data_IF_081696249091
#
_entry.id   IF_081696249091
#
_cell.length_a   1.000
_cell.length_b   1.000
_cell.length_c   1.000
_cell.angle_alpha   90.00
_cell.angle_beta   90.00
_cell.angle_gamma   90.00
#
_symmetry.space_group_name_H-M   'P 1'
#
loop_
_entity.id
_entity.type
_entity.pdbx_description
1 polymer ?
#
# COMPACT_ATOMS: atom_id res chain seq x y z
N UNK A 1 -43.83 10.54 9.62
CA UNK A 1 -45.49 11.14 9.02
C UNK A 1 -44.72 11.69 7.49
N UNK A 2 -45.09 10.42 6.55
CA UNK A 2 -44.25 10.99 5.36
C UNK A 2 -45.48 11.41 4.32
N UNK A 3 -45.61 12.75 3.54
CA UNK A 3 -46.42 13.47 2.94
C UNK A 3 -46.47 12.59 1.70
N UNK A 4 -47.88 11.89 1.01
CA UNK A 4 -47.91 11.83 -0.47
C UNK A 4 -48.27 12.98 -1.03
N UNK A 5 -47.66 12.89 -2.76
CA UNK A 5 -47.94 13.62 -3.67
C UNK A 5 -49.22 13.31 -4.29
N UNK A 6 -50.03 14.42 -4.45
CA UNK A 6 -51.52 14.44 -5.24
C UNK A 6 -51.44 14.17 -6.19
N UNK A 7 -52.42 13.88 -7.63
CA UNK A 7 -52.67 13.26 -8.51
C UNK A 7 -53.52 14.65 -9.59
N UNK A 8 -52.35 15.43 -10.44
CA UNK A 8 -52.46 15.98 -11.53
C UNK A 8 -53.57 15.46 -12.39
N UNK A 9 -55.02 15.52 -12.06
CA UNK A 9 -55.75 15.65 -13.51
C UNK A 9 -55.33 16.66 -14.36
N UNK A 10 -55.39 16.21 -15.88
CA UNK A 10 -55.20 16.88 -17.08
C UNK A 10 -56.66 16.20 -17.96
N UNK A 11 -58.11 16.22 -17.66
CA UNK A 11 -58.67 15.80 -18.97
C UNK A 11 -58.50 16.78 -20.23
N UNK A 12 -58.36 16.19 -21.44
CA UNK A 12 -58.49 16.90 -22.76
C UNK A 12 -59.33 16.52 -23.60
N UNK A 13 -60.35 16.70 -23.47
CA UNK A 13 -61.43 16.44 -24.20
C UNK A 13 -61.48 17.22 -25.09
N UNK A 14 -60.58 17.11 -26.55
CA UNK A 14 -61.43 17.99 -27.55
C UNK A 14 -62.06 17.06 -29.01
N UNK A 15 -63.28 16.97 -29.07
CA UNK A 15 -64.11 16.52 -30.44
C UNK A 15 -63.88 16.76 -31.66
N UNK A 16 -63.13 16.30 -32.37
CA UNK A 16 -62.92 16.33 -33.92
C UNK A 16 -64.13 15.52 -34.90
N UNK A 17 -64.56 15.53 -36.04
CA UNK A 17 -64.98 15.32 -36.69
C UNK A 17 -64.82 14.06 -37.02
N UNK A 18 -66.12 13.03 -37.56
CA UNK A 18 -65.37 11.60 -38.76
C UNK A 18 -65.22 12.14 -40.38
N UNK A 19 -63.97 11.97 -40.73
CA UNK A 19 -63.69 11.82 -42.04
C UNK A 19 -63.42 10.40 -42.62
N UNK A 20 -64.90 10.28 -43.46
CA UNK A 20 -64.70 8.80 -43.90
C UNK A 20 -63.54 9.20 -44.72
N UNK A 21 -62.49 8.22 -44.68
CA UNK A 21 -61.26 8.02 -45.65
C UNK A 21 -60.82 6.53 -45.18
N UNK A 22 -61.46 5.45 -45.75
CA UNK A 22 -60.83 3.94 -46.04
C UNK A 22 -60.00 3.45 -45.04
N UNK A 23 -60.33 2.00 -45.07
CA UNK A 23 -59.54 1.11 -44.01
C UNK A 23 -58.16 1.24 -44.34
N UNK A 24 -57.39 1.83 -44.32
CA UNK A 24 -56.15 1.80 -45.04
C UNK A 24 -55.52 0.91 -43.70
N UNK A 25 -54.45 -0.04 -43.99
CA UNK A 25 -53.79 -0.54 -42.86
C UNK A 25 -53.44 -0.40 -42.07
N UNK A 26 -53.69 0.42 -40.80
CA UNK A 26 -53.21 0.97 -39.89
C UNK A 26 -53.82 -0.06 -38.56
N UNK A 27 -52.78 -1.22 -38.79
CA UNK A 27 -53.20 -2.76 -37.91
C UNK A 27 -52.12 -2.79 -37.39
N UNK A 28 -50.58 -3.12 -37.20
CA UNK A 28 -49.61 -3.89 -36.42
C UNK A 28 -48.27 -3.10 -36.56
N UNK A 29 -48.48 -1.82 -37.22
CA UNK A 29 -46.48 -1.94 -37.10
C UNK A 29 -45.97 -0.95 -35.88
N UNK A 30 -47.14 -1.05 -35.02
CA UNK A 30 -46.35 0.07 -33.57
C UNK A 30 -46.57 -1.00 -32.53
N UNK A 31 -46.83 -2.16 -32.84
CA UNK A 31 -47.26 -3.14 -31.56
C UNK A 31 -45.76 -3.55 -31.19
N UNK A 32 -44.93 -3.81 -32.49
CA UNK A 32 -43.29 -4.27 -31.52
C UNK A 32 -42.63 -3.12 -30.72
N UNK A 33 -42.62 -2.10 -31.43
CA UNK A 33 -42.51 -1.07 -31.13
C UNK A 33 -42.73 -0.26 -29.59
N UNK A 34 -43.93 -0.73 -29.42
CA UNK A 34 -44.82 -0.31 -27.69
C UNK A 34 -44.53 -1.75 -27.56
N UNK A 35 -43.96 -3.11 -27.49
CA UNK A 35 -43.39 -4.24 -26.76
C UNK A 35 -42.22 -4.08 -26.20
N UNK A 36 -41.12 -3.71 -27.35
CA UNK A 36 -39.95 -3.24 -27.46
C UNK A 36 -39.85 -2.30 -26.16
N UNK A 37 -40.23 -1.06 -26.21
CA UNK A 37 -40.58 -0.28 -24.85
C UNK A 37 -40.67 -0.26 -23.77
N UNK A 38 -41.71 -1.80 -23.62
CA UNK A 38 -41.73 -2.06 -22.44
C UNK A 38 -41.29 -2.62 -22.40
N UNK A 39 -40.21 -3.72 -22.81
CA UNK A 39 -39.24 -4.40 -22.84
C UNK A 39 -38.11 -3.89 -22.12
N UNK A 40 -37.20 -2.72 -23.18
CA UNK A 40 -36.18 -1.91 -22.71
C UNK A 40 -36.49 -1.05 -21.12
N UNK A 41 -37.87 -0.76 -20.88
CA UNK A 41 -38.33 0.14 -19.55
C UNK A 41 -37.87 -1.09 -18.19
N UNK A 42 -38.65 -2.40 -18.91
CA UNK A 42 -38.04 -3.30 -17.69
C UNK A 42 -36.39 -3.78 -17.28
N UNK A 43 -35.98 -3.84 -19.01
CA UNK A 43 -34.29 -3.98 -18.57
C UNK A 43 -33.98 -2.80 -17.85
N UNK A 44 -34.46 -1.75 -18.39
CA UNK A 44 -33.23 -0.37 -17.61
C UNK A 44 -33.73 -0.02 -16.03
N UNK A 45 -35.03 -0.75 -15.44
CA UNK A 45 -35.11 -0.48 -14.23
C UNK A 45 -34.50 -1.73 -13.42
N UNK A 46 -34.58 -2.99 -13.83
CA UNK A 46 -33.75 -3.97 -13.24
C UNK A 46 -32.25 -3.70 -13.31
N UNK A 47 -31.42 -3.02 -14.55
CA UNK A 47 -30.18 -2.28 -14.36
C UNK A 47 -30.14 -1.26 -13.37
N UNK A 48 -30.84 -0.32 -13.40
CA UNK A 48 -31.23 0.91 -12.25
C UNK A 48 -31.35 -0.15 -11.27
N UNK A 49 -31.97 -1.11 -10.50
CA UNK A 49 -31.99 -1.54 -9.36
C UNK A 49 -30.88 -2.58 -9.00
N UNK A 50 -30.00 -3.27 -10.12
CA UNK A 50 -28.82 -3.43 -9.76
C UNK A 50 -27.83 -2.89 -9.15
N UNK A 51 -27.94 -1.23 -10.03
CA UNK A 51 -26.87 -0.70 -9.67
C UNK A 51 -26.95 0.27 -8.09
N UNK A 52 -28.44 0.06 -7.84
CA UNK A 52 -28.65 0.89 -6.69
C UNK A 52 -27.70 -0.27 -5.33
N UNK A 53 -28.34 -1.43 -5.67
CA UNK A 53 -28.05 -2.52 -4.98
C UNK A 53 -26.60 -2.04 -5.23
N UNK A 54 -25.69 -2.42 -5.70
CA UNK A 54 -24.07 -2.62 -5.95
C UNK A 54 -23.65 -1.39 -4.87
N UNK A 55 -24.42 0.19 -5.06
CA UNK A 55 -24.14 1.21 -4.36
C UNK A 55 -24.16 1.20 -3.00
N UNK A 56 -25.33 0.56 -2.41
CA UNK A 56 -25.11 0.12 -0.94
C UNK A 56 -25.15 -0.58 -0.44
N UNK A 57 -24.22 -1.62 -1.09
CA UNK A 57 -23.15 -2.89 -0.88
C UNK A 57 -21.89 -1.91 -0.57
N UNK A 58 -21.54 -1.24 -1.28
CA UNK A 58 -20.48 -0.09 -1.47
C UNK A 58 -20.55 0.30 -0.19
N UNK A 59 -21.49 1.31 -0.07
CA UNK A 59 -21.45 2.31 1.51
C UNK A 59 -21.64 1.47 2.31
N UNK A 60 -22.76 0.09 2.50
CA UNK A 60 -22.03 -0.79 3.51
C UNK A 60 -20.52 -1.13 4.08
N UNK A 61 -19.58 -1.57 3.23
CA UNK A 61 -18.46 -2.36 3.32
C UNK A 61 -17.61 -1.05 3.42
N UNK A 62 -17.82 0.54 3.05
CA UNK A 62 -17.09 1.78 3.39
C UNK A 62 -17.33 2.16 4.85
N UNK A 63 -18.57 1.83 5.24
CA UNK A 63 -19.05 1.98 6.93
C UNK A 63 -18.28 1.15 7.95
N UNK A 64 -18.42 -0.11 7.40
CA UNK A 64 -17.50 -1.66 7.79
C UNK A 64 -15.95 -0.94 8.45
N UNK A 65 -15.52 -0.68 6.95
CA UNK A 65 -14.06 -0.43 6.95
C UNK A 65 -13.50 0.97 8.23
N UNK A 66 -14.55 1.81 8.04
CA UNK A 66 -14.59 3.06 8.89
C UNK A 66 -14.92 2.66 9.90
N UNK A 67 -15.70 1.82 10.62
CA UNK A 67 -15.84 1.35 12.26
C UNK A 67 -14.85 0.16 12.58
N UNK A 68 -14.16 -0.53 11.81
CA UNK A 68 -12.92 -1.29 11.88
C UNK A 68 -11.31 -0.51 12.07
N UNK A 69 -11.78 0.76 11.36
CA UNK A 69 -10.45 2.01 11.62
C UNK A 69 -10.33 2.81 13.12
N UNK A 70 -12.08 2.74 13.18
CA UNK A 70 -12.06 3.64 14.64
C UNK A 70 -11.99 2.59 15.61
N UNK A 71 -12.29 1.94 15.88
CA UNK A 71 -11.99 0.68 16.50
C UNK A 71 -10.74 0.32 16.85
N UNK A 72 -10.06 0.00 16.12
CA UNK A 72 -8.17 0.00 15.83
C UNK A 72 -7.76 0.67 16.39
N UNK A 73 -8.54 2.13 16.55
CA UNK A 73 -7.82 3.73 16.75
C UNK A 73 -7.94 3.27 18.26
N UNK A 74 -9.36 3.35 18.92
CA UNK A 74 -9.66 3.01 20.28
C UNK A 74 -8.61 2.04 21.22
N UNK A 75 -8.62 1.11 20.32
CA UNK A 75 -7.90 0.17 21.25
C UNK A 75 -6.12 0.17 21.30
N UNK A 76 -5.56 1.22 20.42
CA UNK A 76 -4.45 1.87 20.40
C UNK A 76 -4.21 2.68 21.32
N UNK A 77 -5.52 3.53 21.88
CA UNK A 77 -5.75 5.01 22.76
C UNK A 77 -5.44 3.81 24.26
N UNK A 78 -6.43 2.97 24.30
CA UNK A 78 -6.64 2.22 25.50
C UNK A 78 -5.38 1.38 26.09
N UNK A 79 -4.46 1.11 25.07
CA UNK A 79 -3.05 0.16 24.98
C UNK A 79 -2.25 1.16 25.74
N UNK A 80 -2.16 2.42 24.70
CA UNK A 80 -1.36 3.57 25.23
C UNK A 80 -1.54 4.13 26.95
N UNK A 81 -3.13 3.93 27.03
CA UNK A 81 -3.40 4.81 28.73
C UNK A 81 -2.65 3.46 29.18
N UNK A 82 -3.73 2.15 29.54
CA UNK A 82 -2.99 1.07 29.88
C UNK A 82 -1.47 1.50 30.47
N UNK A 83 -0.80 1.53 29.35
CA UNK A 83 0.49 1.58 29.86
C UNK A 83 1.44 2.59 30.72
N UNK A 84 0.95 3.91 30.16
CA UNK A 84 1.02 4.83 30.93
C UNK A 84 0.19 4.64 32.69
N UNK A 85 -0.97 4.58 32.97
CA UNK A 85 -1.24 3.55 34.11
C UNK A 85 -0.59 2.68 35.23
N UNK A 86 -0.03 1.67 33.97
CA UNK A 86 1.15 0.74 34.87
C UNK A 86 2.31 1.34 34.57
N UNK A 87 2.68 2.40 34.27
CA UNK A 87 4.13 3.02 34.98
C UNK A 87 3.87 4.10 35.85
N UNK A 88 3.12 4.59 36.16
CA UNK A 88 2.36 5.68 37.05
C UNK A 88 3.13 4.78 38.11
N UNK A 89 1.46 3.33 37.94
CA UNK A 89 1.35 2.88 39.47
C UNK A 89 3.15 2.52 40.29
N UNK A 90 3.84 1.59 38.91
CA UNK A 90 5.32 1.46 39.20
C UNK A 90 5.59 2.64 40.07
N UNK A 91 5.76 3.96 39.43
CA UNK A 91 6.20 4.92 40.52
C UNK A 91 5.64 4.86 42.03
N UNK A 92 4.48 4.70 42.06
CA UNK A 92 3.85 5.34 43.39
C UNK A 92 4.31 3.89 44.39
N UNK A 93 4.31 2.41 43.98
CA UNK A 93 4.61 1.40 44.62
C UNK A 93 6.19 1.65 45.00
N UNK A 94 7.03 2.27 43.79
CA UNK A 94 8.94 2.49 44.50
C UNK A 94 8.59 3.41 45.63
N UNK A 95 7.77 4.76 45.17
CA UNK A 95 7.65 5.97 46.57
C UNK A 95 6.99 4.77 47.88
N UNK A 96 6.05 4.00 47.96
CA UNK A 96 5.65 3.94 48.85
C UNK A 96 6.72 3.00 49.69
N UNK A 97 7.14 2.13 49.27
CA UNK A 97 8.32 1.41 49.16
C UNK A 97 9.59 1.84 50.28
N UNK A 98 9.77 3.13 49.57
CA UNK A 98 10.91 4.00 49.75
C UNK A 98 10.11 5.00 51.26
N UNK A 99 9.03 5.26 51.53
CA UNK A 99 8.41 5.89 52.61
C UNK A 99 8.22 4.68 53.41
N UNK A 100 7.60 3.79 53.41
CA UNK A 100 7.32 2.44 54.63
C UNK A 100 9.19 2.43 54.99
N UNK A 101 10.13 2.10 54.02
CA UNK A 101 11.31 2.39 55.07
C UNK A 101 11.83 3.07 55.98
N UNK A 102 11.94 4.39 55.89
CA UNK A 102 11.49 5.74 56.32
C UNK A 102 10.68 5.45 57.45
N UNK A 103 10.02 5.12 57.75
CA UNK A 103 8.68 5.28 58.82
C UNK A 103 9.09 4.14 59.73
N UNK A 104 9.50 2.56 59.78
CA UNK A 104 10.03 1.85 60.02
C UNK A 104 11.31 1.86 61.07
N UNK A 105 11.74 2.62 60.77
CA UNK A 105 13.08 2.90 61.27
C UNK A 105 12.90 4.47 62.53
N UNK A 106 12.11 5.13 62.16
CA UNK A 106 11.76 6.23 63.21
C UNK A 106 10.63 5.21 64.44
N UNK A 107 10.22 4.28 64.69
CA UNK A 107 10.13 3.79 66.07
C UNK A 107 10.92 3.26 67.14
N UNK A 108 11.92 3.04 66.61
CA UNK A 108 13.65 2.75 67.18
C UNK A 108 14.29 3.97 67.41
N UNK A 109 13.68 5.50 67.37
CA UNK A 109 14.21 6.21 67.12
C UNK A 109 15.06 7.01 68.17
N UNK A 110 14.13 6.91 69.36
CA UNK A 110 14.54 8.31 70.33
C UNK A 110 15.75 7.84 71.71
N UNK A 111 15.57 6.55 71.58
CA UNK A 111 17.04 6.16 72.15
C UNK A 111 18.41 6.31 70.84
N UNK A 112 17.73 6.09 69.40
CA UNK A 112 19.20 6.04 68.79
C UNK A 112 19.71 7.62 68.10
N UNK A 113 18.51 8.56 68.02
CA UNK A 113 18.61 9.99 67.96
C UNK A 113 19.55 10.43 69.29
N UNK A 114 19.48 9.57 70.39
CA UNK A 114 20.61 10.04 71.77
C UNK A 114 21.72 9.56 71.40
N UNK A 115 21.44 8.58 70.93
CA UNK A 115 22.93 7.96 70.96
C UNK A 115 23.83 8.81 69.80
N UNK A 116 22.90 8.80 68.92
CA UNK A 116 23.32 9.70 67.37
C UNK A 116 24.00 10.83 67.60
N UNK A 117 22.89 12.19 68.66
CA UNK A 117 23.22 13.43 69.04
C UNK A 117 24.43 13.12 70.18
N UNK A 118 25.00 12.12 71.03
CA UNK A 118 25.99 11.86 71.31
C UNK A 118 27.14 11.55 70.50
N UNK A 119 26.86 10.59 69.95
CA UNK A 119 27.90 10.71 68.39
C UNK A 119 28.09 11.94 67.66
N UNK A 120 27.53 12.64 67.54
CA UNK A 120 27.03 14.15 66.23
C UNK A 120 27.89 14.93 67.28
N UNK A 121 27.79 14.69 68.66
CA UNK A 121 28.46 15.56 69.83
C UNK A 121 29.78 15.21 69.39
N UNK A 122 30.02 14.06 70.21
CA UNK A 122 31.81 13.72 69.66
C UNK A 122 32.56 13.92 68.67
N UNK A 123 31.75 13.47 67.89
CA UNK A 123 32.31 13.74 66.18
C UNK A 123 32.51 15.16 65.76
N UNK A 124 31.36 16.00 65.88
CA UNK A 124 31.37 17.75 66.15
C UNK A 124 32.77 18.63 66.93
N UNK A 125 33.14 17.61 68.29
CA UNK A 125 34.07 17.82 69.27
C UNK A 125 35.17 17.49 68.04
N UNK A 126 35.40 15.97 67.78
CA UNK A 126 36.50 15.43 67.04
C UNK A 126 36.72 16.40 65.90
N UNK A 127 35.67 17.40 64.74
CA UNK A 127 35.74 17.57 63.84
C UNK A 127 35.98 19.03 64.36
N UNK A 128 35.65 19.63 65.25
CA UNK A 128 35.87 21.08 65.91
C UNK A 128 38.09 21.03 65.83
N UNK A 129 38.16 19.67 66.90
CA UNK A 129 39.65 19.10 66.84
C UNK A 129 40.74 18.88 65.40
N UNK A 130 39.96 18.56 64.58
CA UNK A 130 40.88 18.65 63.52
C UNK A 130 40.69 19.75 62.47
N UNK A 131 39.49 20.55 62.77
CA UNK A 131 39.84 21.98 62.16
C UNK A 131 40.66 22.87 62.86
N UNK A 132 40.65 23.05 63.97
CA UNK A 132 42.24 23.60 64.98
C UNK A 132 43.01 22.88 64.77
N UNK A 133 43.54 22.09 64.18
CA UNK A 133 44.83 21.16 64.05
C UNK A 133 45.45 20.72 62.26
N UNK A 134 44.47 20.81 61.41
CA UNK A 134 44.55 20.69 60.04
C UNK A 134 44.48 21.88 59.06
N UNK A 135 45.03 22.78 59.45
CA UNK A 135 45.23 23.69 58.48
C UNK A 135 46.64 24.26 58.18
N UNK A 136 47.58 23.21 58.26
CA UNK A 136 48.52 23.85 57.21
C UNK A 136 49.37 22.75 56.60
N UNK A 137 48.68 21.75 56.17
CA UNK A 137 49.26 21.06 54.78
C UNK A 137 48.10 20.31 54.22
N UNK A 138 47.25 20.59 53.71
CA UNK A 138 46.17 19.66 52.90
C UNK A 138 44.71 20.27 52.27
N UNK A 139 44.87 21.42 52.69
CA UNK A 139 43.59 22.30 52.08
C UNK A 139 43.19 22.42 50.45
N UNK A 140 44.59 22.24 49.88
CA UNK A 140 44.65 22.16 48.14
C UNK A 140 44.05 20.81 47.62
N UNK A 141 44.36 19.52 48.52
CA UNK A 141 44.07 18.07 47.75
C UNK A 141 42.17 18.70 47.61
N UNK A 142 41.56 18.77 48.67
CA UNK A 142 40.09 19.16 48.73
C UNK A 142 39.76 19.96 47.61
N UNK A 143 40.12 21.06 47.50
CA UNK A 143 39.48 21.87 46.29
C UNK A 143 40.16 21.34 45.04
N UNK A 144 41.12 20.86 44.86
CA UNK A 144 41.35 20.22 43.42
C UNK A 144 40.71 19.06 43.54
N UNK A 145 39.87 17.94 43.95
CA UNK A 145 38.99 16.73 43.97
C UNK A 145 37.72 17.89 43.50
N UNK A 146 36.91 18.98 44.32
CA UNK A 146 36.23 19.45 44.08
C UNK A 146 36.16 19.63 42.77
N UNK A 147 37.13 20.60 41.88
CA UNK A 147 37.11 21.35 41.02
C UNK A 147 37.27 19.84 39.94
N UNK A 148 38.07 18.95 40.25
CA UNK A 148 37.97 17.35 39.40
C UNK A 148 36.51 17.45 39.02
N UNK A 149 35.49 17.31 40.29
CA UNK A 149 34.02 16.40 39.81
C UNK A 149 33.46 17.72 39.00
N UNK A 150 33.60 18.93 39.65
CA UNK A 150 32.64 20.60 39.01
C UNK A 150 33.33 20.41 37.12
N UNK A 151 34.24 19.71 36.65
CA UNK A 151 34.74 19.66 35.61
C UNK A 151 33.61 18.52 34.91
N UNK A 152 33.93 17.24 35.45
CA UNK A 152 33.39 16.04 35.44
C UNK A 152 31.55 15.96 35.07
N UNK A 153 31.41 17.12 35.91
CA UNK A 153 29.39 17.17 35.68
C UNK A 153 29.58 17.87 34.65
N UNK A 154 30.39 19.25 34.35
CA UNK A 154 30.08 20.14 33.08
C UNK A 154 30.33 18.73 31.86
N UNK A 155 31.41 17.99 31.89
CA UNK A 155 31.31 17.13 30.69
C UNK A 155 30.61 16.32 30.25
N UNK A 156 29.86 15.57 31.89
CA UNK A 156 28.47 15.04 31.93
C UNK A 156 27.15 16.07 31.13
N UNK A 157 27.13 16.51 31.48
CA UNK A 157 25.82 18.17 31.32
C UNK A 157 25.95 18.17 29.63
N UNK A 158 27.63 18.40 29.38
CA UNK A 158 27.53 18.67 28.14
C UNK A 158 27.49 17.36 27.15
N UNK A 159 27.39 16.00 27.26
CA UNK A 159 27.42 14.74 26.95
C UNK A 159 26.05 14.40 26.80
N UNK A 160 24.83 15.09 27.93
CA UNK A 160 23.43 14.69 28.00
C UNK A 160 23.04 15.53 27.42
N UNK A 161 23.29 16.51 26.65
CA UNK A 161 22.91 17.75 25.44
C UNK A 161 22.84 17.47 24.64
N UNK A 162 24.07 16.22 23.71
CA UNK A 162 24.22 16.12 22.81
C UNK A 162 23.35 14.84 22.48
N UNK A 163 23.11 14.18 23.43
CA UNK A 163 21.97 13.14 22.99
C UNK A 163 20.45 13.65 22.88
N UNK A 164 20.60 14.98 24.20
CA UNK A 164 18.70 15.71 23.66
C UNK A 164 18.36 15.94 22.23
N UNK A 165 19.99 16.38 21.73
CA UNK A 165 19.83 16.88 20.55
C UNK A 165 19.56 15.59 19.19
N UNK A 166 20.04 14.53 19.67
CA UNK A 166 20.39 13.85 19.05
C UNK A 166 18.42 12.93 19.00
N UNK A 167 18.21 12.80 20.07
CA UNK A 167 16.32 12.38 20.02
C UNK A 167 15.74 13.43 19.51
N UNK A 168 15.94 14.85 19.73
CA UNK A 168 15.56 15.82 18.99
C UNK A 168 14.92 15.50 17.94
N UNK A 169 16.44 15.18 16.85
CA UNK A 169 16.63 14.92 15.32
C UNK A 169 15.64 13.89 14.87
N UNK A 170 16.36 12.68 15.60
CA UNK A 170 15.11 11.52 15.59
C UNK A 170 13.93 11.55 15.29
N UNK A 171 13.14 12.20 16.17
CA UNK A 171 12.07 12.87 16.48
C UNK A 171 11.34 13.28 15.23
N UNK A 172 11.86 14.38 14.76
CA UNK A 172 11.69 15.36 13.76
C UNK A 172 12.14 14.75 12.40
N UNK A 173 13.07 13.00 12.33
CA UNK A 173 12.97 12.42 10.98
C UNK A 173 11.80 11.34 11.26
N UNK A 174 11.21 10.28 12.36
CA UNK A 174 10.32 10.03 12.68
C UNK A 174 8.84 10.88 12.14
N UNK A 175 8.79 12.14 12.73
CA UNK A 175 7.37 12.84 12.02
C UNK A 175 7.10 13.20 10.85
N UNK A 176 8.84 13.34 9.92
CA UNK A 176 9.25 13.58 7.85
C UNK A 176 8.45 12.19 7.84
N UNK A 177 8.85 11.03 8.31
CA UNK A 177 8.29 9.65 7.94
C UNK A 177 7.29 9.81 7.85
N UNK A 178 6.13 9.79 9.03
CA UNK A 178 4.94 9.72 8.71
C UNK A 178 3.86 10.71 8.25
N UNK A 179 4.40 12.14 7.65
CA UNK A 179 4.05 13.01 6.53
C UNK A 179 4.08 12.06 5.56
N UNK A 180 5.36 11.62 5.50
CA UNK A 180 5.48 11.24 3.54
C UNK A 180 5.00 9.69 3.51
N UNK A 181 4.28 9.01 4.52
CA UNK A 181 3.77 8.13 4.75
C UNK A 181 2.24 8.22 4.03
N UNK A 182 1.78 9.88 4.82
CA UNK A 182 0.07 10.01 5.00
C UNK A 182 0.36 10.81 3.43
N UNK A 183 1.43 11.34 2.81
CA UNK A 183 1.45 11.48 1.25
C UNK A 183 0.89 10.22 0.07
N UNK A 184 1.96 9.11 0.66
CA UNK A 184 1.77 8.18 0.13
C UNK A 184 0.13 7.73 0.16
N UNK A 185 -0.17 7.52 0.75
CA UNK A 185 -1.72 7.06 0.73
C UNK A 185 -2.62 8.22 -0.44
N UNK A 186 -2.46 9.40 -0.61
CA UNK A 186 -2.87 10.39 -1.43
C UNK A 186 -2.72 9.78 -3.33
N UNK A 187 -1.20 9.35 -3.18
CA UNK A 187 -1.01 8.76 -4.46
C UNK A 187 -1.86 7.57 -4.50
N UNK A 188 -2.15 6.50 -3.88
CA UNK A 188 -2.78 5.38 -3.72
C UNK A 188 -4.45 5.59 -4.32
N UNK A 189 -4.60 6.33 -3.99
CA UNK A 189 -6.19 7.06 -4.22
C UNK A 189 -6.18 7.50 -5.45
N UNK A 190 -5.68 8.05 -6.05
CA UNK A 190 -4.98 8.43 -7.50
C UNK A 190 -4.61 7.66 -8.31
N UNK A 191 -3.99 6.40 -7.95
CA UNK A 191 -3.73 5.20 -8.59
C UNK A 191 -5.17 4.63 -8.90
N UNK A 192 -5.82 4.64 -8.48
CA UNK A 192 -7.18 3.75 -8.19
C UNK A 192 -8.38 4.52 -8.99
N UNK A 193 -8.42 6.16 -8.84
CA UNK A 193 -8.82 6.86 -9.69
C UNK A 193 -8.32 6.61 -11.20
N UNK A 194 -7.54 6.87 -11.52
CA UNK A 194 -6.96 6.56 -13.12
C UNK A 194 -6.92 5.61 -13.07
N UNK A 195 -7.19 4.40 -12.40
CA UNK A 195 -7.41 3.04 -12.84
C UNK A 195 -8.89 2.62 -12.98
N UNK A 196 -9.48 3.50 -12.65
CA UNK A 196 -11.08 3.50 -12.50
C UNK A 196 -11.73 3.79 -14.41
N UNK A 197 -10.78 5.26 -14.77
CA UNK A 197 -10.75 5.78 -15.89
C UNK A 197 -10.62 5.45 -16.94
N UNK A 198 -9.24 4.66 -16.77
CA UNK A 198 -9.04 3.85 -17.88
C UNK A 198 -9.95 2.60 -18.32
N UNK A 199 -10.25 2.16 -17.13
CA UNK A 199 -11.32 1.03 -17.42
C UNK A 199 -12.57 1.53 -18.17
N UNK A 200 -12.77 2.50 -17.37
CA UNK A 200 -14.16 3.12 -18.12
C UNK A 200 -13.92 3.72 -19.84
N UNK A 201 -13.03 3.99 -19.83
CA UNK A 201 -12.49 4.53 -21.18
C UNK A 201 -12.12 3.39 -22.11
N UNK A 202 -11.68 1.91 -21.80
CA UNK A 202 -11.95 0.70 -22.16
C UNK A 202 -13.35 0.24 -22.88
N UNK A 203 -13.77 0.55 -21.99
CA UNK A 203 -15.65 -0.10 -22.03
C UNK A 203 -16.03 0.97 -23.36
N UNK A 204 -15.59 2.30 -23.03
CA UNK A 204 -16.42 3.01 -24.23
C UNK A 204 -15.43 3.01 -25.33
N UNK A 205 -14.17 2.35 -25.56
CA UNK A 205 -13.97 2.78 -27.11
C UNK A 205 -14.29 0.95 -27.49
N UNK A 206 -14.38 0.01 -26.57
CA UNK A 206 -15.47 -1.09 -27.01
C UNK A 206 -16.51 -0.66 -27.79
N UNK A 207 -17.39 0.37 -27.02
CA UNK A 207 -19.11 0.28 -27.28
C UNK A 207 -18.86 1.29 -28.65
N UNK A 208 -17.73 2.44 -28.93
CA UNK A 208 -17.49 2.70 -29.72
C UNK A 208 -17.19 1.77 -31.04
N UNK A 209 -16.58 1.15 -30.87
CA UNK A 209 -16.36 0.30 -32.12
C UNK A 209 -17.52 -0.67 -32.34
N UNK A 210 -18.05 -1.43 -31.65
CA UNK A 210 -19.54 -1.78 -31.84
C UNK A 210 -20.45 -1.03 -32.57
N UNK A 211 -20.44 0.11 -32.09
CA UNK A 211 -21.37 1.01 -32.89
C UNK A 211 -20.78 1.48 -34.16
N UNK A 212 -19.73 1.63 -34.62
CA UNK A 212 -18.83 1.46 -35.76
C UNK A 212 -19.44 0.42 -36.59
N UNK A 213 -19.47 -0.78 -36.29
CA UNK A 213 -19.18 -2.21 -36.38
C UNK A 213 -20.57 -2.04 -37.00
N UNK A 214 -22.35 -1.43 -36.31
CA UNK A 214 -23.37 -1.80 -36.80
C UNK A 214 -23.96 -0.38 -37.95
N UNK A 215 -23.11 0.51 -37.87
CA UNK A 215 -23.56 1.71 -39.07
C UNK A 215 -22.34 0.92 -40.23
N UNK A 216 -21.41 0.27 -40.61
CA UNK A 216 -21.09 -0.43 -41.54
C UNK A 216 -22.08 -1.49 -42.04
N UNK A 217 -22.25 -2.11 -41.11
CA UNK A 217 -23.57 -2.96 -41.51
C UNK A 217 -24.70 -2.67 -42.23
N UNK A 218 -25.34 -1.91 -42.14
CA UNK A 218 -26.18 -0.88 -41.87
C UNK A 218 -26.28 -0.10 -43.43
N UNK A 219 -24.54 0.59 -43.92
CA UNK A 219 -24.13 1.38 -44.56
C UNK A 219 -24.32 0.03 -46.22
N UNK A 220 -24.15 -1.32 -45.63
CA UNK A 220 -23.43 -2.28 -46.31
C UNK A 220 -24.89 -3.39 -46.87
N UNK A 221 -26.06 -2.79 -46.23
CA UNK A 221 -27.40 -3.58 -46.27
C UNK A 221 -28.11 -3.37 -47.59
N UNK A 222 -27.97 -4.43 -48.69
CA UNK A 222 -29.06 -4.98 -49.59
C UNK A 222 -30.25 -3.81 -49.81
N UNK A 223 -30.44 -3.02 -49.91
CA UNK A 223 -31.55 -2.34 -50.02
C UNK A 223 -31.43 -0.72 -50.13
N UNK A 224 -30.10 -0.40 -49.18
CA UNK A 224 -29.62 0.57 -48.90
C UNK A 224 -29.32 2.09 -50.23
N UNK A 225 -30.42 2.64 -50.83
CA UNK A 225 -29.82 2.98 -52.39
C UNK A 225 -28.83 4.01 -52.12
N UNK A 226 -28.78 4.75 -50.98
CA UNK A 226 -27.46 5.32 -51.20
C UNK A 226 -25.87 5.11 -51.51
N UNK A 227 -26.22 4.18 -51.43
CA UNK A 227 -25.04 3.16 -51.53
C UNK A 227 -24.81 2.57 -53.12
N UNK A 228 -24.91 3.02 -54.35
CA UNK A 228 -24.58 3.00 -55.56
C UNK A 228 -24.71 3.92 -56.63
N UNK A 229 -24.68 4.99 -56.04
CA UNK A 229 -23.75 6.33 -57.46
C UNK A 229 -22.12 5.94 -57.49
N UNK A 230 -22.39 4.51 -58.62
CA UNK A 230 -21.00 4.82 -59.16
C UNK A 230 -20.34 5.72 -59.50
N UNK A 231 -20.11 6.27 -58.69
CA UNK A 231 -19.52 7.34 -59.50
C UNK A 231 -18.20 7.01 -61.04
N UNK A 232 -19.07 6.84 -61.38
CA UNK A 232 -18.48 6.71 -63.15
C UNK A 232 -17.37 7.27 -63.63
N UNK A 233 -16.58 7.23 -63.45
CA UNK A 233 -15.18 8.49 -63.46
C UNK A 233 -16.01 9.69 -64.56
N UNK A 234 -16.59 10.50 -64.98
CA UNK A 234 -17.06 11.06 -65.79
C UNK A 234 -15.40 11.56 -67.06
N UNK A 235 -15.78 11.27 -67.87
CA UNK A 235 -14.91 12.10 -68.86
C UNK A 235 -14.91 13.81 -68.51
N UNK A 236 -13.89 14.00 -68.14
CA UNK A 236 -13.80 15.48 -67.97
C UNK A 236 -14.31 16.75 -69.20
N UNK A 237 -16.07 16.96 -68.70
CA UNK A 237 -16.61 17.70 -69.41
C UNK A 237 -15.80 18.94 -69.01
N UNK A 238 -15.70 20.00 -69.17
CA UNK A 238 -15.66 21.38 -69.32
C UNK A 238 -16.83 21.79 -67.92
N UNK A 239 -17.44 22.06 -67.48
CA UNK A 239 -18.42 22.47 -66.93
C UNK A 239 -18.57 22.38 -65.76
N UNK A 240 -18.36 23.46 -65.52
CA UNK A 240 -18.34 23.71 -63.26
C UNK A 240 -19.68 23.17 -63.02
N UNK A 241 -19.65 21.89 -61.59
CA UNK A 241 -20.18 22.36 -60.81
C UNK A 241 -19.46 22.42 -59.11
N UNK A 242 -19.93 22.89 -57.95
CA UNK A 242 -18.97 23.16 -56.72
C UNK A 242 -19.06 21.81 -56.30
N UNK A 243 -17.63 21.36 -56.50
CA UNK A 243 -17.13 20.07 -55.40
C UNK A 243 -17.38 20.59 -53.88
N UNK A 244 -18.03 19.68 -53.36
CA UNK A 244 -17.88 19.84 -51.81
C UNK A 244 -16.78 20.24 -51.62
N UNK A 245 -16.59 21.60 -50.81
CA UNK A 245 -14.85 21.78 -50.17
C UNK A 245 -14.48 20.85 -48.80
N UNK A 246 -14.24 19.42 -49.48
CA UNK A 246 -13.59 19.22 -47.93
C UNK A 246 -12.82 20.45 -47.97
N UNK A 247 -12.66 20.62 -46.62
CA UNK A 247 -11.72 22.04 -46.18
C UNK A 247 -10.33 21.75 -46.27
N UNK A 248 -9.95 21.92 -47.07
CA UNK A 248 -8.64 21.78 -47.43
C UNK A 248 -7.97 23.06 -47.51
N UNK A 249 -8.41 23.66 -46.54
CA UNK A 249 -8.09 25.20 -45.95
C UNK A 249 -7.35 25.45 -45.08
N UNK A 250 -6.82 24.26 -44.70
CA UNK A 250 -5.38 24.43 -44.00
C UNK A 250 -3.98 25.27 -45.02
N UNK A 251 -4.18 26.50 -44.22
CA UNK A 251 -2.96 27.01 -45.07
C UNK A 251 -1.88 26.29 -44.82
N UNK A 252 -1.32 26.26 -45.86
CA UNK A 252 -0.12 25.10 -46.13
C UNK A 252 1.33 25.69 -45.08
N UNK A 253 1.43 26.57 -44.44
CA UNK A 253 2.08 27.07 -43.64
C UNK A 253 1.56 26.49 -42.17
N UNK A 254 0.36 26.00 -42.04
CA UNK A 254 0.14 25.45 -40.98
C UNK A 254 -0.33 23.62 -41.10
N UNK A 255 -0.11 23.44 -42.11
CA UNK A 255 0.24 21.80 -42.40
C UNK A 255 1.87 21.60 -42.24
N UNK A 256 2.97 22.64 -42.09
CA UNK A 256 4.24 22.46 -42.04
C UNK A 256 4.06 22.20 -40.59
N UNK A 257 3.75 23.41 -40.27
CA UNK A 257 3.49 23.18 -38.00
C UNK A 257 3.08 21.75 -37.83
N UNK A 258 1.80 20.91 -38.47
CA UNK A 258 1.56 19.87 -37.82
C UNK A 258 2.27 18.76 -38.51
N UNK A 259 3.31 19.04 -39.33
CA UNK A 259 4.42 18.03 -39.57
C UNK A 259 5.34 18.14 -39.07
N UNK A 260 5.62 19.43 -38.40
CA UNK A 260 7.12 19.35 -37.71
C UNK A 260 6.27 18.80 -36.07
N UNK A 261 5.30 18.90 -35.46
CA UNK A 261 4.63 18.52 -34.39
C UNK A 261 4.74 17.24 -33.89
N UNK A 262 4.26 16.66 -35.56
CA UNK A 262 4.20 15.10 -35.63
C UNK A 262 5.53 14.14 -35.66
N UNK A 263 7.06 15.42 -36.40
CA UNK A 263 8.27 14.70 -36.07
C UNK A 263 8.39 15.15 -34.62
N UNK A 264 8.46 15.76 -34.43
CA UNK A 264 8.36 16.05 -32.72
C UNK A 264 8.24 15.18 -31.56
N UNK A 265 7.14 14.76 -31.97
CA UNK A 265 6.02 13.51 -30.88
C UNK A 265 6.55 12.39 -31.14
N UNK A 266 7.05 11.91 -32.87
CA UNK A 266 8.14 10.75 -33.35
C UNK A 266 9.24 10.55 -32.11
N UNK A 267 10.22 11.79 -32.79
CA UNK A 267 11.40 11.86 -31.56
C UNK A 267 11.04 11.63 -30.12
N UNK A 268 10.28 12.59 -29.72
CA UNK A 268 10.08 12.36 -28.51
C UNK A 268 9.87 10.60 -28.04
N UNK A 269 9.16 9.66 -28.80
CA UNK A 269 8.30 8.52 -28.52
C UNK A 269 9.69 7.86 -28.72
N UNK A 270 10.75 7.87 -29.92
CA UNK A 270 11.60 7.08 -29.73
C UNK A 270 12.64 7.60 -29.10
N UNK A 271 12.99 8.49 -28.41
CA UNK A 271 13.76 8.76 -26.93
C UNK A 271 13.39 7.87 -25.68
N UNK A 272 12.18 8.20 -25.39
CA UNK A 272 11.25 6.96 -24.44
C UNK A 272 11.19 5.83 -24.79
N UNK A 273 11.60 5.18 -25.92
CA UNK A 273 11.72 3.54 -26.48
C UNK A 273 13.04 3.63 -25.89
N UNK A 274 13.78 4.13 -26.45
CA UNK A 274 15.31 3.67 -26.14
C UNK A 274 15.92 3.60 -24.23
N UNK A 275 15.33 4.36 -23.85
CA UNK A 275 15.14 4.73 -22.76
C UNK A 275 14.75 3.52 -21.45
N UNK A 276 13.35 3.04 -21.85
CA UNK A 276 12.55 1.54 -21.59
C UNK A 276 13.58 0.84 -22.54
N UNK A 277 14.04 1.02 -23.24
CA UNK A 277 15.17 -0.46 -23.66
C UNK A 277 16.37 -0.89 -22.68
N UNK A 278 17.22 0.65 -22.20
CA UNK A 278 18.17 0.78 -21.01
C UNK A 278 17.80 0.27 -19.91
N UNK A 279 16.74 0.42 -19.67
CA UNK A 279 16.13 0.14 -18.55
C UNK A 279 15.73 -1.24 -18.34
N UNK A 280 15.52 -1.91 -19.60
CA UNK A 280 14.72 -3.42 -19.44
C UNK A 280 16.79 -4.65 -19.95
N UNK A 281 17.54 -3.79 -20.13
CA UNK A 281 19.04 -3.97 -20.15
C UNK A 281 19.50 -3.84 -18.95
N UNK A 282 19.23 -2.78 -18.05
CA UNK A 282 19.81 -3.07 -16.63
C UNK A 282 19.41 -4.41 -15.98
N UNK A 283 18.29 -4.21 -15.90
CA UNK A 283 16.93 -5.32 -15.29
C UNK A 283 17.45 -6.69 -15.84
N UNK A 284 17.30 -6.89 -17.16
CA UNK A 284 18.21 -7.90 -17.38
C UNK A 284 19.22 -8.67 -16.95
N UNK A 285 20.38 -7.58 -16.90
CA UNK A 285 21.45 -7.83 -16.10
C UNK A 285 21.74 -8.08 -14.68
N UNK A 286 21.10 -7.81 -13.97
CA UNK A 286 20.71 -7.65 -12.49
C UNK A 286 19.96 -9.12 -12.00
N UNK A 287 19.30 -9.87 -13.37
CA UNK A 287 18.92 -11.10 -12.98
C UNK A 287 19.75 -12.06 -13.65
N UNK A 288 20.77 -11.49 -14.57
CA UNK A 288 22.16 -12.48 -14.68
C UNK A 288 23.11 -12.71 -13.30
N UNK A 289 23.72 -11.70 -13.03
CA UNK A 289 24.47 -11.75 -11.72
C UNK A 289 24.28 -12.96 -10.86
N UNK A 290 23.15 -12.57 -10.11
CA UNK A 290 22.69 -13.70 -9.33
C UNK A 290 22.21 -15.32 -9.49
N UNK A 291 21.94 -14.93 -10.82
CA UNK A 291 21.90 -16.58 -11.51
C UNK A 291 23.51 -17.24 -11.92
N UNK A 292 24.58 -16.50 -11.83
CA UNK A 292 25.63 -16.60 -12.31
C UNK A 292 26.39 -17.13 -10.51
N UNK A 293 25.94 -16.38 -10.11
CA UNK A 293 26.32 -16.57 -8.58
C UNK A 293 26.05 -18.05 -8.10
N UNK A 294 24.94 -18.13 -8.49
CA UNK A 294 24.00 -19.84 -7.70
C UNK A 294 24.45 -20.38 -8.47
N UNK A 295 25.20 -20.88 -9.81
CA UNK A 295 25.16 -21.41 -11.29
C UNK A 295 26.92 -21.99 -10.46
N UNK A 296 27.93 -21.07 -9.80
CA UNK A 296 29.02 -21.30 -9.30
C UNK A 296 28.82 -21.68 -7.69
N UNK A 297 27.93 -21.69 -7.05
CA UNK A 297 27.56 -22.82 -5.89
C UNK A 297 27.14 -23.48 -5.88
N UNK A 298 26.56 -24.11 -7.25
CA UNK A 298 26.18 -25.14 -7.14
C UNK A 298 27.28 -26.51 -8.16
N UNK A 299 28.16 -26.06 -7.93
CA UNK A 299 29.27 -26.36 -8.83
C UNK A 299 30.40 -27.12 -7.62
N UNK A 300 30.40 -26.31 -7.50
CA UNK A 300 31.89 -26.97 -5.77
C UNK A 300 30.80 -27.31 -4.76
N UNK A 301 30.10 -28.84 -4.67
CA UNK A 301 30.07 -30.22 -3.44
C UNK A 301 30.21 -31.23 -4.53
N UNK A 302 31.44 -32.02 -4.52
CA UNK A 302 31.64 -32.98 -5.06
C UNK A 302 31.72 -34.09 -3.56
N UNK A 303 31.01 -34.37 -2.68
CA UNK A 303 31.27 -35.09 -1.36
C UNK A 303 30.33 -36.11 -0.80
N UNK A 304 31.20 -37.30 -0.97
CA UNK A 304 30.17 -38.42 -1.16
C UNK A 304 28.79 -39.03 -0.36
N UNK A 305 28.32 -39.81 -0.45
CA UNK A 305 26.75 -40.03 -0.34
C UNK A 305 26.99 -40.71 0.59
N UNK A 306 26.57 -40.61 1.94
CA UNK A 306 25.92 -41.56 2.78
C UNK A 306 24.77 -41.98 2.77
N UNK A 307 24.42 -43.18 2.60
CA UNK A 307 23.36 -43.92 2.21
C UNK A 307 22.59 -43.89 3.99
N UNK A 308 21.70 -42.83 4.14
CA UNK A 308 20.82 -42.60 5.40
C UNK A 308 19.75 -42.34 4.73
N UNK A 309 18.85 -43.52 5.49
CA UNK A 309 17.84 -43.54 4.95
C UNK A 309 16.84 -42.78 5.68
N UNK A 310 16.19 -41.60 4.61
CA UNK A 310 14.98 -40.65 5.08
C UNK A 310 14.19 -40.99 4.31
N UNK A 311 12.91 -41.08 5.72
CA UNK A 311 11.39 -40.96 5.21
C UNK A 311 10.94 -40.63 4.10
N UNK A 312 10.32 -41.67 3.10
CA UNK A 312 9.20 -40.82 1.71
C UNK A 312 8.63 -39.89 1.58
N UNK A 313 8.36 -39.28 2.32
CA UNK A 313 7.22 -37.68 2.33
C UNK A 313 7.64 -36.78 1.46
N UNK A 314 8.78 -36.18 1.34
CA UNK A 314 9.18 -35.20 0.21
C UNK A 314 8.84 -35.70 -1.39
N UNK A 315 9.53 -37.01 -1.36
CA UNK A 315 8.67 -37.27 -3.14
C UNK A 315 6.96 -38.20 -3.00
N UNK A 316 6.68 -38.35 -1.92
CA UNK A 316 5.28 -38.54 -1.78
C UNK A 316 4.60 -37.07 -2.04
N UNK A 317 5.00 -35.81 -1.23
CA UNK A 317 4.00 -34.79 -1.52
C UNK A 317 4.33 -34.20 -3.08
N UNK A 318 5.69 -34.43 -3.64
CA UNK A 318 5.72 -33.84 -4.86
C UNK A 318 5.16 -34.52 -6.18
N UNK A 319 5.21 -36.42 -5.63
CA UNK A 319 4.21 -36.75 -6.92
C UNK A 319 2.61 -36.53 -6.54
N UNK A 320 2.26 -35.94 -5.41
CA UNK A 320 0.78 -35.37 -5.32
C UNK A 320 0.21 -34.40 -5.83
N UNK A 321 1.45 -33.46 -5.75
CA UNK A 321 0.99 -31.92 -6.58
C UNK A 321 1.29 -31.62 -7.56
N UNK A 322 1.78 -33.18 -8.81
CA UNK A 322 2.41 -33.23 -9.60
C UNK A 322 1.19 -34.17 -10.33
N UNK A 323 0.39 -35.00 -9.62
CA UNK A 323 -1.02 -35.85 -10.19
C UNK A 323 -2.12 -35.06 -10.06
N UNK A 324 -2.24 -33.74 -9.51
CA UNK A 324 -3.27 -32.98 -9.37
C UNK A 324 -3.62 -32.15 -10.85
N UNK A 325 -2.43 -32.03 -11.74
CA UNK A 325 -2.93 -31.29 -12.87
C UNK A 325 -2.91 -32.07 -14.74
N UNK A 326 -3.52 -33.63 -13.65
CA UNK A 326 -3.53 -34.29 -15.28
C UNK A 326 -4.86 -35.13 -14.98
N UNK A 327 -6.09 -34.82 -15.05
CA UNK A 327 -7.74 -35.64 -15.82
C UNK A 327 -8.54 -34.57 -15.61
N UNK A 328 -9.39 -33.88 -16.43
CA UNK A 328 -9.29 -34.65 -18.46
C UNK A 328 -9.84 -33.95 -18.69
N UNK A 329 -9.63 -33.55 -20.31
CA UNK A 329 -10.43 -33.74 -21.45
C UNK A 329 -11.82 -33.70 -21.23
N UNK A 330 -12.87 -33.23 -22.45
CA UNK A 330 -12.17 -32.09 -23.38
C UNK A 330 -13.98 -31.27 -23.45
N UNK A 331 -13.45 -29.99 -24.13
CA UNK A 331 -14.57 -29.32 -25.24
C UNK A 331 -13.75 -28.07 -25.69
N UNK A 332 -13.56 -28.59 -27.33
CA UNK A 332 -13.16 -27.14 -27.89
C UNK A 332 -14.40 -26.26 -27.94
N UNK A 333 -14.12 -24.91 -28.30
CA UNK A 333 -13.63 -24.01 -29.75
C UNK A 333 -12.26 -22.63 -30.09
N UNK A 334 -11.58 -22.99 -30.17
CA UNK A 334 -10.68 -22.73 -32.14
C UNK A 334 -10.91 -21.22 -31.32
N UNK A 335 -9.23 -20.48 -31.39
CA UNK A 335 -8.88 -19.45 -31.88
C UNK A 335 -9.22 -17.86 -31.34
N UNK A 336 -8.55 -17.39 -30.38
CA UNK A 336 -7.63 -16.92 -31.03
C UNK A 336 -6.04 -16.16 -30.19
N UNK A 337 -5.02 -15.76 -31.02
CA UNK A 337 -3.67 -15.12 -30.27
C UNK A 337 -4.24 -13.94 -29.87
N UNK A 338 -3.67 -13.90 -28.22
CA UNK A 338 -3.86 -12.38 -27.86
C UNK A 338 -3.32 -12.44 -26.87
N UNK A 339 -2.14 -11.66 -26.65
CA UNK A 339 -1.58 -11.39 -25.44
C UNK A 339 -1.98 -10.88 -24.38
N UNK A 340 -1.69 -11.58 -23.13
CA UNK A 340 -2.32 -11.36 -21.82
C UNK A 340 -0.83 -11.01 -21.02
N UNK A 341 -0.34 -10.01 -20.96
CA UNK A 341 0.41 -9.51 -19.71
C UNK A 341 -0.64 -8.62 -18.86
N UNK A 342 -0.90 -9.04 -17.70
CA UNK A 342 -0.95 -7.80 -17.13
C UNK A 342 -1.92 -8.25 -16.23
N UNK A 343 -1.39 -8.90 -14.48
CA UNK A 343 -2.16 -9.22 -13.59
C UNK A 343 -1.74 -10.13 -12.54
N UNK A 344 -0.71 -9.13 -11.93
CA UNK A 344 -0.63 -9.87 -10.15
C UNK A 344 1.05 -9.28 -9.65
N UNK A 345 0.99 -8.12 -9.40
CA UNK A 345 2.34 -7.34 -8.79
C UNK A 345 2.30 -7.50 -7.64
N UNK A 346 1.45 -7.92 -6.78
CA UNK A 346 0.84 -7.33 -5.49
C UNK A 346 1.35 -8.46 -4.24
N UNK A 347 0.75 -9.79 -4.91
CA UNK A 347 1.36 -10.69 -3.98
C UNK A 347 2.90 -11.29 -3.70
N UNK A 348 4.07 -10.57 -4.80
CA UNK A 348 5.23 -10.62 -5.10
C UNK A 348 5.59 -9.77 -4.18
N UNK A 349 5.54 -9.17 -3.47
CA UNK A 349 6.31 -8.05 -3.00
C UNK A 349 6.38 -8.58 -1.09
N UNK A 350 5.31 -9.55 -1.12
CA UNK A 350 5.59 -10.33 0.25
C UNK A 350 6.31 -11.40 0.50
N UNK A 351 6.87 -11.70 -0.84
CA UNK A 351 7.77 -13.00 -0.77
C UNK A 351 8.88 -12.36 -1.11
N UNK A 352 9.27 -10.98 -1.52
CA UNK A 352 10.47 -10.10 -1.95
C UNK A 352 10.62 -9.78 -1.00
N UNK A 353 10.03 -9.45 -0.05
CA UNK A 353 10.10 -8.61 1.31
C UNK A 353 10.93 -9.90 2.40
N UNK A 354 9.92 -10.65 2.74
CA UNK A 354 11.16 -12.18 3.55
C UNK A 354 12.16 -12.43 3.24
N UNK A 355 12.39 -12.27 1.40
CA UNK A 355 14.02 -13.11 1.22
C UNK A 355 14.25 -11.56 1.28
N UNK A 356 14.14 -10.48 1.62
CA UNK A 356 14.96 -9.34 1.35
C UNK A 356 15.77 -9.07 2.61
N UNK A 357 14.67 -8.87 3.56
CA UNK A 357 15.06 -9.71 5.22
C UNK A 357 15.72 -10.81 5.84
N UNK A 358 15.56 -11.75 5.06
CA UNK A 358 16.33 -13.22 5.10
C UNK A 358 18.14 -13.00 4.65
N UNK A 359 17.89 -12.38 3.30
CA UNK A 359 19.54 -12.28 2.82
C UNK A 359 19.83 -11.48 4.13
N UNK A 360 19.37 -10.15 4.75
CA UNK A 360 19.91 -9.28 5.40
C UNK A 360 20.20 -10.00 6.84
N UNK A 361 19.47 -10.57 7.33
CA UNK A 361 19.91 -11.86 8.33
C UNK A 361 21.10 -12.40 8.20
N UNK A 362 21.09 -12.97 6.76
CA UNK A 362 22.34 -13.80 6.78
C UNK A 362 23.63 -13.21 6.07
N UNK A 363 23.56 -11.54 6.45
CA UNK A 363 25.03 -10.54 6.06
C UNK A 363 25.06 -10.34 7.36
N UNK A 364 24.15 -10.13 8.42
CA UNK A 364 24.90 -9.95 9.52
C UNK A 364 25.40 -11.46 9.75
N UNK A 365 27.27 -11.08 10.08
CA UNK A 365 28.17 -12.57 10.64
C UNK A 365 27.84 -12.46 12.03
N UNK A 366 28.10 -13.65 12.62
CA UNK A 366 27.43 -14.12 14.37
C UNK A 366 27.88 -12.73 15.09
N UNK A 367 28.79 -11.89 14.83
CA UNK A 367 29.24 -10.94 15.73
C UNK A 367 28.20 -9.05 15.65
N UNK A 368 27.44 -9.42 14.54
CA UNK A 368 26.40 -8.42 14.46
C UNK A 368 24.74 -8.87 15.14
N UNK A 369 24.43 -9.81 14.86
CA UNK A 369 23.42 -10.68 15.69
C UNK A 369 23.91 -10.55 17.18
N UNK A 370 25.15 -10.55 17.28
CA UNK A 370 25.77 -10.73 18.69
C UNK A 370 24.93 -9.19 19.71
N UNK A 371 25.16 -8.25 18.93
CA UNK A 371 25.11 -6.68 19.01
C UNK A 371 23.71 -6.69 19.21
N UNK A 372 22.78 -6.64 18.37
CA UNK A 372 21.34 -7.03 18.02
C UNK A 372 20.96 -7.62 18.92
N UNK A 373 21.37 -8.74 20.21
CA UNK A 373 20.69 -9.46 20.84
C UNK A 373 21.24 -9.15 22.32
N UNK A 374 22.57 -8.11 22.22
CA UNK A 374 22.44 -7.65 23.64
C UNK A 374 21.65 -6.22 23.58
N UNK A 375 21.68 -5.44 22.98
CA UNK A 375 20.40 -4.47 23.18
C UNK A 375 19.42 -4.81 23.38
N UNK A 376 18.73 -5.85 22.62
CA UNK A 376 17.25 -6.30 22.93
C UNK A 376 17.12 -7.19 24.93
N UNK A 377 18.43 -7.09 25.60
CA UNK A 377 18.78 -7.80 26.23
C UNK A 377 18.78 -9.43 26.48
N UNK A 378 18.80 -10.02 25.24
CA UNK A 378 18.93 -11.17 25.08
C UNK A 378 20.15 -11.86 25.43
N UNK A 379 20.64 -12.75 26.08
CA UNK A 379 21.90 -13.59 26.24
C UNK A 379 21.86 -14.95 25.14
N UNK A 380 22.56 -14.45 24.07
CA UNK A 380 22.98 -15.63 23.33
C UNK A 380 23.68 -16.70 24.28
N UNK A 381 23.59 -17.29 25.24
CA UNK A 381 24.19 -18.20 25.92
C UNK A 381 23.33 -19.31 25.57
N UNK A 382 22.09 -19.31 25.38
CA UNK A 382 20.86 -20.46 25.70
C UNK A 382 20.39 -20.71 24.34
N UNK A 383 20.46 -20.27 22.91
CA UNK A 383 20.09 -20.93 22.51
C UNK A 383 20.69 -22.08 21.80
N UNK A 384 21.69 -22.78 21.68
CA UNK A 384 22.68 -23.69 21.00
C UNK A 384 22.19 -25.03 22.44
N UNK A 385 21.60 -24.38 23.21
CA UNK A 385 21.29 -26.30 24.23
C UNK A 385 19.86 -26.45 23.98
N UNK A 386 18.67 -25.71 23.40
CA UNK A 386 17.38 -25.81 23.30
C UNK A 386 16.83 -26.81 21.71
N UNK A 387 18.15 -26.58 20.87
CA UNK A 387 17.56 -27.54 19.51
C UNK A 387 17.71 -29.05 19.59
N UNK A 388 19.19 -29.59 20.92
CA UNK A 388 19.34 -30.63 21.14
C UNK A 388 18.69 -31.42 21.45
N UNK A 389 17.47 -31.52 22.75
CA UNK A 389 17.41 -32.51 23.39
C UNK A 389 15.63 -32.57 23.80
N UNK A 390 14.88 -32.46 22.29
CA UNK A 390 13.36 -32.83 22.54
C UNK A 390 13.26 -34.40 22.27
N UNK A 391 13.75 -35.29 22.93
CA UNK A 391 13.68 -36.57 22.41
C UNK A 391 12.93 -37.09 23.37
N UNK A 392 11.65 -37.71 22.92
CA UNK A 392 10.40 -38.04 23.58
C UNK A 392 10.99 -39.22 23.95
N UNK A 393 10.92 -39.99 25.16
CA UNK A 393 11.50 -41.20 25.61
C UNK A 393 9.81 -41.88 25.11
N UNK A 394 10.25 -43.30 24.91
CA UNK A 394 9.30 -44.23 24.03
C UNK A 394 8.61 -45.18 25.57
#
# INVERSE_FOLDING_TARGET
MPALPAPSSTSNTGYAVPTAMFPSSYGRQNFWRANQEKLDRCYAKTVADEEKEARRKEEDEKARRLKEEEERKEEWKKERERLEAEMTARLDKRMEDKNNLRIKEKSNDESALKDELEKIRKENEKLRRLLTKGDEGSGDDGVSKMQKEIADLRRQVQAKKVVEDDIFAMKQEIEQLRASALAKGSFQVELESLSSEVSRLKLQGIKDREQAQLWKGEALRPGNKRGSIAIGTPEASIHGSPRPRWTDNIREADRWKEYAKMKEMHRAASLEAEVLKGKRAVAEGEVIKPKEQLGKTLVEEPAPRREGGGTNLKTRLEAVANRSARKGLKATPRRDMGDAAGGSGEMNDRFLFIEAQKKDLRNYKKSGLEILCREAGLKLRTIDLMIGDSGIPS
#
